data_IF_913251285615
#
_entry.id   IF_913251285615
#
_cell.length_a   1.000
_cell.length_b   1.000
_cell.length_c   1.000
_cell.angle_alpha   90.00
_cell.angle_beta   90.00
_cell.angle_gamma   90.00
#
_symmetry.space_group_name_H-M   'P 1'
#
loop_
_entity.id
_entity.type
_entity.pdbx_description
1 polymer ?
#
# COMPACT_ATOMS: atom_id res chain seq x y z
N UNK A 1 -18.25 -1.45 21.98
CA UNK A 1 -18.49 -1.12 20.60
C UNK A 1 -17.49 -1.86 19.94
N UNK A 2 -17.68 -2.60 19.42
CA UNK A 2 -16.75 -3.79 18.56
C UNK A 2 -17.52 -4.57 17.79
N UNK A 3 -18.55 -4.55 17.02
CA UNK A 3 -19.42 -5.42 16.60
C UNK A 3 -19.49 -5.11 14.96
N UNK A 4 -18.73 -4.49 14.17
CA UNK A 4 -19.40 -4.47 12.60
C UNK A 4 -17.92 -4.77 11.82
N UNK A 5 -17.04 -5.51 12.26
CA UNK A 5 -15.92 -5.63 11.44
C UNK A 5 -15.57 -6.87 10.27
N UNK A 6 -16.78 -7.56 9.88
CA UNK A 6 -16.98 -8.99 9.46
C UNK A 6 -18.19 -9.17 8.78
N UNK A 7 -18.45 -8.16 7.59
CA UNK A 7 -19.91 -8.06 6.79
C UNK A 7 -19.27 -7.20 5.91
N UNK A 8 -18.33 -8.08 5.04
CA UNK A 8 -18.26 -7.33 3.33
C UNK A 8 -17.50 -8.07 2.74
N UNK A 9 -18.55 -9.40 2.16
CA UNK A 9 -17.97 -10.51 1.64
C UNK A 9 -19.28 -11.37 1.12
N UNK A 10 -20.12 -10.69 0.18
CA UNK A 10 -21.32 -11.43 -0.14
C UNK A 10 -22.78 -10.21 -0.69
N UNK A 11 -21.96 -9.91 -1.87
CA UNK A 11 -23.14 -9.42 -2.42
C UNK A 11 -23.42 -9.36 -4.15
N UNK A 12 -23.57 -9.82 -4.26
CA UNK A 12 -24.00 -10.21 -6.41
C UNK A 12 -25.27 -9.44 -6.49
N UNK A 13 -24.81 -8.59 -7.70
CA UNK A 13 -25.59 -8.76 -8.67
C UNK A 13 -27.20 -8.33 -8.35
N UNK A 14 -27.95 -7.35 -9.45
CA UNK A 14 -28.82 -7.55 -10.18
C UNK A 14 -28.86 -6.50 -10.82
N UNK A 15 -29.03 -6.25 -12.49
CA UNK A 15 -29.56 -5.61 -13.04
C UNK A 15 -30.65 -4.03 -13.14
N UNK A 16 -30.52 -3.29 -13.56
CA UNK A 16 -31.65 -2.65 -14.91
C UNK A 16 -31.00 -1.33 -15.15
N UNK A 17 -31.03 -1.10 -15.99
CA UNK A 17 -32.11 -0.58 -17.16
C UNK A 17 -32.99 1.02 -17.20
N UNK A 18 -32.56 1.81 -18.54
CA UNK A 18 -32.84 2.87 -18.70
C UNK A 18 -32.15 3.59 -19.33
N UNK A 19 -32.52 3.95 -20.96
CA UNK A 19 -32.39 4.60 -21.84
C UNK A 19 -33.43 5.93 -21.33
N UNK A 20 -32.40 7.24 -22.03
CA UNK A 20 -32.93 8.46 -22.25
C UNK A 20 -31.79 9.30 -23.39
N UNK A 21 -32.12 9.32 -24.50
CA UNK A 21 -31.45 10.43 -25.58
C UNK A 21 -32.15 11.91 -25.11
N UNK A 22 -31.08 12.92 -25.31
CA UNK A 22 -31.04 13.89 -25.77
C UNK A 22 -29.55 14.96 -26.18
N UNK A 23 -29.21 14.89 -27.12
CA UNK A 23 -28.51 16.03 -27.83
C UNK A 23 -28.57 17.19 -27.92
N UNK A 24 -27.15 17.58 -28.09
CA UNK A 24 -27.41 18.84 -28.61
C UNK A 24 -25.61 20.23 -27.79
N UNK A 25 -24.67 20.01 -28.32
CA UNK A 25 -24.59 21.52 -27.85
C UNK A 25 -22.87 21.64 -27.79
N UNK A 26 -22.19 21.39 -28.93
CA UNK A 26 -21.01 22.52 -29.40
C UNK A 26 -20.26 22.23 -28.73
N UNK A 27 -18.60 21.64 -29.39
CA UNK A 27 -17.36 21.53 -29.90
C UNK A 27 -17.20 23.24 -29.85
N UNK A 28 -16.45 23.75 -28.73
CA UNK A 28 -15.10 24.49 -28.92
C UNK A 28 -14.27 24.41 -27.74
N UNK A 29 -13.88 22.92 -26.94
CA UNK A 29 -12.98 23.31 -25.38
C UNK A 29 -12.44 22.11 -25.45
N UNK A 30 -11.93 21.25 -26.98
CA UNK A 30 -11.33 20.63 -26.92
C UNK A 30 -9.90 20.62 -27.35
N UNK A 31 -9.47 21.48 -27.55
CA UNK A 31 -7.74 22.26 -28.13
C UNK A 31 -6.50 21.94 -26.92
N UNK A 32 -7.10 22.52 -25.87
CA UNK A 32 -6.02 22.94 -24.77
C UNK A 32 -6.00 21.74 -23.71
N UNK A 33 -7.11 20.81 -23.60
CA UNK A 33 -6.73 19.34 -22.79
C UNK A 33 -6.20 18.76 -23.65
N UNK A 34 -5.44 18.19 -25.10
CA UNK A 34 -5.15 17.23 -25.08
C UNK A 34 -3.98 17.24 -25.41
N UNK A 35 -3.37 18.51 -25.00
CA UNK A 35 -1.83 19.07 -25.02
C UNK A 35 -1.25 18.52 -23.69
N UNK A 36 -1.86 18.38 -22.59
CA UNK A 36 -1.55 18.49 -21.47
C UNK A 36 -1.35 16.66 -20.99
N UNK A 37 -2.54 16.39 -21.58
CA UNK A 37 -2.06 14.78 -21.46
C UNK A 37 -1.60 14.07 -22.50
N UNK A 38 -0.92 14.61 -23.52
CA UNK A 38 0.65 13.84 -23.92
C UNK A 38 1.60 14.22 -23.67
N UNK A 39 1.83 15.08 -22.40
CA UNK A 39 2.83 15.93 -21.75
C UNK A 39 3.37 14.80 -20.70
N UNK A 40 1.93 14.39 -19.57
CA UNK A 40 1.55 13.48 -19.01
C UNK A 40 2.44 12.31 -19.14
N UNK A 41 1.66 11.33 -20.47
CA UNK A 41 1.47 10.92 -21.26
C UNK A 41 3.02 10.21 -21.56
N UNK A 42 3.46 11.64 -21.84
CA UNK A 42 5.14 10.94 -22.54
C UNK A 42 6.20 11.37 -21.75
N UNK A 43 5.58 11.70 -19.94
CA UNK A 43 6.59 11.17 -18.62
C UNK A 43 6.28 9.49 -18.24
N UNK A 44 4.92 9.03 -18.56
CA UNK A 44 5.26 7.94 -17.84
C UNK A 44 5.24 6.64 -18.90
N UNK A 45 5.45 7.11 -20.31
CA UNK A 45 6.53 5.87 -21.32
C UNK A 45 7.72 6.40 -20.83
N UNK A 46 8.49 7.53 -20.63
CA UNK A 46 10.30 6.98 -20.70
C UNK A 46 10.95 6.60 -20.18
N UNK A 47 10.36 6.05 -18.39
CA UNK A 47 10.65 5.81 -17.49
C UNK A 47 10.69 3.90 -16.55
N UNK A 48 10.44 3.54 -17.81
CA UNK A 48 9.99 1.99 -17.46
C UNK A 48 11.76 1.17 -17.17
N UNK A 49 12.53 1.68 -16.59
CA UNK A 49 13.27 0.60 -15.94
C UNK A 49 12.96 -0.49 -14.83
N UNK A 50 12.81 -1.42 -15.46
CA UNK A 50 12.78 -2.42 -14.89
C UNK A 50 13.91 -2.87 -13.01
N UNK A 51 14.91 -2.02 -13.37
CA UNK A 51 15.91 -1.68 -12.10
C UNK A 51 14.89 -0.94 -11.61
N UNK A 52 15.20 -1.15 -10.17
CA UNK A 52 14.85 -0.04 -9.01
C UNK A 52 15.84 1.12 -9.22
N UNK A 53 15.41 2.39 -9.35
CA UNK A 53 16.28 3.09 -8.71
C UNK A 53 16.83 3.15 -7.50
N UNK A 54 17.32 4.16 -6.88
CA UNK A 54 18.59 4.18 -5.89
C UNK A 54 17.52 5.05 -4.26
N UNK A 55 16.33 5.51 -5.15
CA UNK A 55 15.46 6.58 -4.46
C UNK A 55 13.97 5.13 -3.90
N UNK A 56 13.82 4.31 -4.60
CA UNK A 56 12.86 3.12 -4.97
C UNK A 56 13.49 2.49 -3.80
N UNK A 57 14.80 1.86 -4.18
CA UNK A 57 15.81 0.86 -2.63
C UNK A 57 16.01 1.16 -1.62
N UNK A 58 15.92 2.71 -1.40
CA UNK A 58 15.87 3.11 0.03
C UNK A 58 14.09 3.14 0.55
N UNK A 59 13.34 3.89 -0.07
CA UNK A 59 11.48 3.46 0.62
C UNK A 59 11.40 1.98 0.56
N UNK A 60 12.19 1.08 -0.01
CA UNK A 60 11.72 -0.54 0.31
C UNK A 60 12.47 -1.20 1.39
N UNK A 61 13.75 -0.45 1.50
CA UNK A 61 14.86 -0.92 2.67
C UNK A 61 14.21 -0.07 3.60
N UNK A 62 13.37 0.97 4.22
CA UNK A 62 13.13 1.14 4.85
C UNK A 62 11.58 0.78 5.48
N UNK A 63 10.81 0.26 4.70
CA UNK A 63 9.88 -0.28 4.58
C UNK A 63 10.54 -1.88 5.55
N UNK A 64 11.11 -2.65 4.79
CA UNK A 64 11.40 -3.65 5.63
C UNK A 64 11.79 -3.60 6.84
N UNK A 65 12.93 -2.48 6.94
CA UNK A 65 13.11 -2.71 8.62
C UNK A 65 12.35 -1.79 9.59
N UNK A 66 11.15 -0.87 9.07
CA UNK A 66 10.56 -0.36 9.69
C UNK A 66 9.18 -1.36 10.19
N UNK A 67 8.34 -2.15 9.13
CA UNK A 67 7.60 -3.05 9.24
C UNK A 67 7.53 -4.47 9.04
N UNK A 68 8.53 -5.03 8.69
CA UNK A 68 8.79 -6.30 8.18
C UNK A 68 9.53 -7.07 9.33
N UNK A 69 11.01 -6.15 9.36
CA UNK A 69 12.18 -6.87 10.50
C UNK A 69 11.65 -6.45 11.69
N UNK A 70 11.10 -7.22 12.40
CA UNK A 70 10.90 -6.40 13.60
C UNK A 70 11.90 -6.55 14.61
N UNK A 71 12.35 -7.73 14.37
CA UNK A 71 13.17 -8.79 15.70
C UNK A 71 14.49 -7.42 15.56
N UNK A 72 14.76 -6.60 13.96
CA UNK A 72 15.88 -6.23 13.60
C UNK A 72 17.14 -7.52 13.34
N UNK A 73 17.26 -8.56 13.04
CA UNK A 73 18.12 -9.07 12.76
C UNK A 73 18.33 -8.88 11.31
N UNK A 74 18.07 -8.39 10.46
CA UNK A 74 18.55 -8.20 9.16
C UNK A 74 17.52 -8.82 7.74
N UNK A 75 17.11 -9.58 8.44
CA UNK A 75 16.62 -10.97 7.79
C UNK A 75 14.70 -11.05 8.08
N UNK A 76 13.95 -11.15 6.85
CA UNK A 76 12.58 -11.46 7.39
C UNK A 76 12.22 -12.37 7.71
N UNK A 77 12.11 -13.57 8.49
CA UNK A 77 11.70 -15.11 8.67
C UNK A 77 9.86 -14.40 8.95
N UNK A 78 8.91 -16.02 9.79
CA UNK A 78 8.30 -16.41 9.83
C UNK A 78 7.83 -15.47 11.89
N UNK A 79 9.33 -15.88 12.27
CA UNK A 79 9.37 -15.11 13.49
C UNK A 79 8.67 -13.49 13.85
N UNK A 80 9.05 -12.51 12.81
CA UNK A 80 8.56 -11.29 12.98
C UNK A 80 7.47 -11.14 11.97
N UNK A 81 6.58 -11.82 11.46
CA UNK A 81 5.41 -12.07 11.34
C UNK A 81 4.36 -12.33 12.46
N UNK A 82 5.11 -13.17 13.43
CA UNK A 82 4.28 -13.56 14.54
C UNK A 82 4.77 -12.26 15.63
N UNK A 83 5.64 -12.00 15.68
CA UNK A 83 5.72 -10.26 16.76
C UNK A 83 4.57 -9.31 16.19
N UNK A 84 4.62 -8.86 14.90
CA UNK A 84 3.55 -8.30 14.06
C UNK A 84 2.58 -8.71 14.92
N UNK A 85 1.97 -9.77 14.72
CA UNK A 85 0.74 -10.44 14.73
C UNK A 85 0.14 -10.29 16.21
N UNK A 86 0.91 -10.56 16.75
CA UNK A 86 1.13 -10.45 18.92
C UNK A 86 0.83 -9.09 18.71
N UNK A 87 1.75 -7.86 18.31
CA UNK A 87 1.46 -6.39 18.78
C UNK A 87 0.11 -6.05 18.31
N UNK A 88 -0.62 -6.55 17.34
CA UNK A 88 -2.09 -6.35 16.99
C UNK A 88 -2.79 -7.33 18.16
N UNK A 89 -2.73 -8.11 18.38
CA UNK A 89 -3.82 -8.75 19.11
C UNK A 89 -3.63 -8.03 20.37
N UNK A 90 -2.33 -8.03 21.08
CA UNK A 90 -2.67 -7.24 22.24
C UNK A 90 -2.98 -5.79 21.94
N UNK A 91 -2.75 -4.97 21.07
CA UNK A 91 -3.51 -3.36 21.10
C UNK A 91 -5.06 -3.17 21.00
N UNK A 92 -5.05 -4.23 20.53
CA UNK A 92 -6.64 -5.14 19.89
C UNK A 92 -7.64 -5.86 21.12
N UNK A 93 -6.49 -6.05 22.28
CA UNK A 93 -6.89 -7.26 23.32
C UNK A 93 -7.52 -8.29 23.02
N UNK A 94 -6.88 -8.76 21.82
CA UNK A 94 -7.79 -10.26 21.72
C UNK A 94 -6.97 -11.81 21.90
N UNK A 95 -7.09 -12.31 22.29
CA UNK A 95 -6.84 -13.51 22.77
C UNK A 95 -7.03 -14.75 22.19
N UNK A 96 -6.16 -15.92 22.75
CA UNK A 96 -5.84 -17.02 22.05
C UNK A 96 -7.44 -17.54 22.19
N UNK A 97 -8.10 -18.13 21.35
CA UNK A 97 -9.22 -19.26 21.22
C UNK A 97 -10.24 -17.88 20.69
N UNK A 98 -10.25 -15.97 20.73
CA UNK A 98 -11.30 -15.55 19.94
C UNK A 98 -10.50 -15.81 18.51
N UNK A 99 -12.14 -15.45 17.84
CA UNK A 99 -12.60 -15.78 16.32
C UNK A 99 -11.19 -14.37 15.73
N UNK A 100 -10.78 -13.75 16.13
CA UNK A 100 -10.48 -12.37 15.93
C UNK A 100 -9.03 -13.24 15.74
N UNK A 101 -8.45 -13.31 16.63
CA UNK A 101 -6.90 -14.01 17.09
C UNK A 101 -6.73 -15.05 15.72
N UNK A 102 -7.01 -16.19 15.55
CA UNK A 102 -7.45 -17.15 14.54
C UNK A 102 -7.29 -16.73 13.47
N UNK A 103 -8.03 -15.64 12.70
CA UNK A 103 -8.23 -14.75 11.45
C UNK A 103 -7.04 -14.44 11.30
N UNK A 104 -6.46 -13.54 12.43
CA UNK A 104 -5.20 -12.93 12.30
C UNK A 104 -4.22 -13.13 12.16
N UNK A 105 -4.35 -14.82 12.60
CA UNK A 105 -2.88 -15.64 12.37
C UNK A 105 -3.15 -16.30 11.01
N UNK A 106 -4.12 -16.31 10.17
CA UNK A 106 -4.35 -16.84 9.24
C UNK A 106 -3.78 -16.22 8.22
N UNK A 107 -4.36 -14.56 8.35
CA UNK A 107 -3.92 -13.87 7.34
C UNK A 107 -2.65 -13.84 7.51
N UNK A 108 -2.03 -13.67 8.22
CA UNK A 108 0.01 -13.48 8.65
C UNK A 108 0.35 -14.60 8.06
N UNK A 109 0.11 -15.89 8.02
CA UNK A 109 0.45 -16.94 7.15
C UNK A 109 0.11 -16.91 5.85
N UNK A 110 -1.06 -16.28 5.46
CA UNK A 110 -0.80 -16.29 3.88
C UNK A 110 -0.03 -15.57 3.50
N UNK A 111 0.31 -14.24 4.06
CA UNK A 111 1.07 -13.16 3.42
C UNK A 111 2.47 -13.67 3.53
N UNK A 112 3.10 -14.95 4.67
CA UNK A 112 4.41 -15.56 5.01
C UNK A 112 4.49 -16.13 3.87
N UNK A 113 3.76 -17.37 3.42
CA UNK A 113 3.72 -17.85 2.55
C UNK A 113 3.78 -16.92 0.82
N UNK A 114 3.23 -16.12 0.66
CA UNK A 114 3.26 -15.49 -0.38
C UNK A 114 4.69 -14.81 -0.79
N UNK A 115 5.05 -14.35 0.60
CA UNK A 115 6.24 -13.63 0.54
C UNK A 115 7.68 -14.58 0.55
N UNK A 116 7.54 -15.99 0.58
CA UNK A 116 8.26 -16.92 0.87
C UNK A 116 8.35 -16.85 -0.70
N UNK A 117 7.15 -17.57 -1.35
CA UNK A 117 7.17 -18.29 -2.43
C UNK A 117 7.70 -17.27 -3.28
N UNK A 118 7.78 -15.99 -3.27
CA UNK A 118 8.34 -15.07 -4.32
C UNK A 118 9.57 -14.08 -3.73
N UNK A 119 9.77 -14.15 -3.10
CA UNK A 119 10.79 -13.42 -2.10
C UNK A 119 12.59 -14.59 -1.53
N UNK A 120 11.87 -15.97 -0.90
CA UNK A 120 12.92 -16.75 -0.41
C UNK A 120 13.31 -17.62 -1.71
N UNK A 121 14.46 -16.93 -2.35
CA UNK A 121 14.53 -17.33 -3.62
C UNK A 121 16.14 -19.01 -3.37
N UNK A 122 16.80 -18.86 -2.27
CA UNK A 122 17.42 -20.53 -1.96
C UNK A 122 16.43 -21.24 -0.93
N UNK A 123 15.42 -20.72 -0.54
CA UNK A 123 14.25 -22.05 0.10
C UNK A 123 15.17 -22.00 1.39
N UNK A 124 15.86 -21.21 2.38
CA UNK A 124 16.43 -21.54 3.70
C UNK A 124 14.86 -20.81 4.57
N UNK A 125 14.25 -20.44 4.45
CA UNK A 125 13.36 -19.45 5.39
C UNK A 125 13.37 -18.56 5.53
N UNK A 126 14.04 -17.78 5.10
CA UNK A 126 14.51 -16.38 5.64
C UNK A 126 14.36 -15.34 4.11
N UNK A 127 14.35 -14.24 4.26
CA UNK A 127 14.20 -12.97 3.09
C UNK A 127 14.95 -12.37 3.63
N UNK A 128 16.46 -12.37 2.51
CA UNK A 128 17.25 -11.14 2.98
C UNK A 128 16.83 -10.04 2.49
N UNK A 129 17.22 -8.67 2.90
CA UNK A 129 17.14 -7.49 1.75
C UNK A 129 17.86 -7.49 0.54
N UNK A 130 18.57 -8.48 0.12
CA UNK A 130 18.53 -8.86 -1.39
C UNK A 130 17.77 -9.55 -2.03
N UNK A 131 17.25 -10.34 -1.25
CA UNK A 131 15.97 -10.92 -1.97
C UNK A 131 14.75 -9.79 -2.21
N UNK A 132 14.68 -9.19 -1.30
CA UNK A 132 13.34 -8.55 -0.99
C UNK A 132 13.70 -7.36 -2.07
N UNK A 133 14.88 -7.33 -2.19
CA UNK A 133 15.04 -6.14 -3.23
C UNK A 133 14.97 -6.82 -4.69
N UNK A 134 15.67 -7.63 -5.01
CA UNK A 134 15.31 -9.26 -6.31
C UNK A 134 14.12 -8.90 -6.84
N UNK A 135 12.92 -9.75 -5.29
CA UNK A 135 11.31 -9.91 -5.65
C UNK A 135 10.98 -8.48 -5.87
N UNK A 136 11.52 -7.61 -5.44
CA UNK A 136 10.52 -5.83 -5.53
C UNK A 136 10.93 -5.45 -7.53
N UNK A 137 12.09 -5.71 -8.03
CA UNK A 137 12.66 -5.93 -9.09
C UNK A 137 11.92 -6.64 -10.13
N UNK A 138 11.56 -8.25 -10.17
CA UNK A 138 10.82 -9.18 -10.53
C UNK A 138 9.27 -8.38 -10.64
N UNK A 139 8.84 -7.45 -9.89
CA UNK A 139 7.37 -7.50 -9.53
C UNK A 139 7.27 -6.21 -10.79
N UNK A 140 8.69 -5.57 -11.02
CA UNK A 140 8.39 -4.18 -11.65
C UNK A 140 8.52 -4.37 -12.84
N UNK A 141 9.64 -5.63 -13.45
CA UNK A 141 9.93 -6.13 -14.87
C UNK A 141 8.24 -6.60 -15.42
N UNK A 142 7.55 -8.02 -14.39
CA UNK A 142 6.44 -8.26 -15.14
C UNK A 142 5.31 -7.00 -14.97
N UNK A 143 5.38 -6.16 -14.07
CA UNK A 143 3.91 -5.10 -14.49
C UNK A 143 4.53 -4.20 -15.52
N UNK A 144 5.80 -3.59 -16.20
CA UNK A 144 6.03 -3.49 -17.27
C UNK A 144 5.64 -4.21 -18.76
N UNK A 145 5.48 -5.67 -18.42
CA UNK A 145 5.37 -7.05 -19.58
C UNK A 145 3.79 -6.63 -19.79
N UNK A 146 3.36 -6.74 -18.43
CA UNK A 146 2.11 -6.61 -18.18
C UNK A 146 1.55 -4.93 -19.13
N UNK A 147 1.82 -4.36 -18.74
CA UNK A 147 1.34 -2.96 -19.31
C UNK A 147 1.50 -2.57 -20.42
N UNK A 148 2.75 -3.23 -21.52
CA UNK A 148 2.80 -3.37 -22.55
C UNK A 148 1.95 -4.63 -23.74
N UNK A 149 1.14 -5.61 -22.73
CA UNK A 149 0.01 -6.32 -23.35
C UNK A 149 -1.34 -5.39 -23.23
N UNK A 150 -1.72 -4.64 -22.56
CA UNK A 150 -3.27 -3.71 -22.75
C UNK A 150 -2.76 -2.75 -23.45
N UNK A 151 -3.59 -2.11 -23.93
CA UNK A 151 -3.73 -0.60 -24.53
C UNK A 151 -5.36 -0.45 -24.09
N UNK A 152 -5.86 0.33 -23.58
CA UNK A 152 -4.38 1.48 -23.10
C UNK A 152 -4.12 1.09 -21.82
N UNK A 153 -3.02 1.29 -21.00
CA UNK A 153 -2.68 1.39 -20.09
C UNK A 153 -3.57 0.84 -18.99
N UNK A 154 -3.91 -0.08 -17.90
CA UNK A 154 -4.54 0.28 -16.45
C UNK A 154 -4.62 0.88 -15.98
N UNK A 155 -5.58 2.49 -15.24
CA UNK A 155 -5.06 3.64 -14.75
C UNK A 155 -4.53 2.73 -13.34
N UNK A 156 -5.08 1.63 -12.77
CA UNK A 156 -4.83 0.86 -11.47
C UNK A 156 -3.53 -0.12 -11.94
N UNK A 157 -2.06 0.35 -11.58
CA UNK A 157 -1.57 -0.74 -11.84
C UNK A 157 -1.93 -1.98 -9.83
N UNK A 158 -1.86 -2.72 -10.58
CA UNK A 158 -2.76 -3.72 -9.56
C UNK A 158 -1.06 -3.88 -8.44
N UNK A 159 -1.52 -3.74 -6.81
CA UNK A 159 -0.17 -4.63 -5.71
C UNK A 159 -0.31 -5.77 -6.30
N UNK A 160 0.71 -7.02 -5.81
CA UNK A 160 0.11 -8.13 -6.07
C UNK A 160 -0.85 -8.75 -4.45
N UNK A 161 -1.62 -9.82 -4.55
CA UNK A 161 -2.25 -10.07 -4.00
C UNK A 161 -2.08 -9.88 -2.03
N UNK A 162 -0.54 -10.75 -2.19
CA UNK A 162 -0.16 -10.47 -0.78
C UNK A 162 -0.22 -9.00 -0.78
N UNK A 163 0.28 -8.39 -1.14
CA UNK A 163 0.55 -6.76 -0.75
C UNK A 163 -0.52 -6.08 -0.54
N UNK A 164 -1.99 -6.37 -1.68
CA UNK A 164 -3.11 -5.66 -1.33
C UNK A 164 -3.49 -6.50 -0.01
N UNK A 165 -3.72 -7.67 0.09
CA UNK A 165 -3.98 -7.88 2.30
C UNK A 165 -2.97 -7.34 3.21
N UNK A 166 -1.48 -7.24 2.61
CA UNK A 166 -1.02 -5.96 3.65
C UNK A 166 -1.27 -4.81 4.00
N UNK A 167 -1.18 -4.24 2.76
CA UNK A 167 -2.31 -3.04 2.70
C UNK A 167 -3.69 -3.04 3.39
N UNK A 168 -4.65 -3.80 3.16
CA UNK A 168 -5.95 -3.74 3.94
C UNK A 168 -5.47 -3.52 5.71
N UNK A 169 -4.37 -4.53 6.01
CA UNK A 169 -4.42 -4.74 7.23
C UNK A 169 -3.27 -3.74 8.15
N UNK A 170 -2.60 -2.80 6.76
CA UNK A 170 -2.32 -1.43 7.47
C UNK A 170 -3.13 -0.49 8.25
N UNK A 171 -4.16 -0.54 7.11
CA UNK A 171 -4.89 0.79 7.13
C UNK A 171 -6.16 0.15 8.64
N UNK A 172 -6.28 -1.36 8.91
CA UNK A 172 -6.90 -1.25 9.52
C UNK A 172 -5.98 -0.97 11.26
N UNK A 173 -4.75 -1.46 10.81
CA UNK A 173 -3.64 -1.58 12.13
C UNK A 173 -3.74 0.34 12.62
N UNK A 174 -3.90 0.88 11.35
CA UNK A 174 -3.99 2.74 11.55
C UNK A 174 -5.32 3.11 12.40
N UNK A 175 -6.59 2.55 11.46
CA UNK A 175 -7.60 2.87 11.98
C UNK A 175 -8.22 2.34 12.86
N UNK A 176 -7.40 2.53 14.42
CA UNK A 176 -7.88 2.29 15.36
C UNK A 176 -9.75 2.72 16.13
N UNK A 177 -9.86 3.38 15.90
CA UNK A 177 -11.22 4.01 16.27
C UNK A 177 -12.14 2.50 15.79
N UNK A 178 -12.05 2.02 14.35
CA UNK A 178 -13.01 1.67 13.56
C UNK A 178 -13.96 2.38 12.91
N UNK A 179 -13.62 3.44 12.03
CA UNK A 179 -14.34 4.46 11.90
C UNK A 179 -14.32 4.59 10.12
N UNK A 180 -13.47 3.60 9.79
CA UNK A 180 -13.00 3.73 8.44
C UNK A 180 -12.67 4.82 7.63
N UNK A 181 -11.71 5.67 8.25
CA UNK A 181 -10.47 6.59 8.23
C UNK A 181 -9.51 6.53 8.96
N UNK A 182 -8.81 7.05 8.70
CA UNK A 182 -7.29 7.14 9.24
C UNK A 182 -6.87 8.49 9.54
N UNK A 183 -7.17 9.25 10.85
CA UNK A 183 -6.79 10.54 11.49
C UNK A 183 -5.47 10.82 11.81
N UNK A 184 -4.78 12.02 12.30
CA UNK A 184 -4.01 12.41 12.25
C UNK A 184 -3.60 11.91 13.68
N UNK A 185 -3.95 11.64 14.51
CA UNK A 185 -3.70 11.07 15.67
C UNK A 185 -3.90 10.03 16.04
N UNK A 186 -4.72 8.94 14.93
CA UNK A 186 -4.28 7.37 14.92
C UNK A 186 -2.88 7.19 14.27
N UNK A 187 -2.53 7.88 13.52
CA UNK A 187 -1.32 7.65 12.25
C UNK A 187 -0.28 7.97 13.64
N UNK A 188 -0.20 8.85 13.85
CA UNK A 188 1.02 9.56 14.96
C UNK A 188 0.74 8.62 16.23
N UNK A 189 -0.01 7.85 16.70
CA UNK A 189 -0.10 6.86 17.68
C UNK A 189 0.91 5.41 17.05
N UNK A 190 0.70 4.75 16.02
CA UNK A 190 0.90 3.53 15.35
C UNK A 190 2.35 3.92 15.40
N UNK A 191 2.43 5.32 14.62
CA UNK A 191 3.67 5.62 13.72
C UNK A 191 4.83 5.07 15.65
N UNK A 192 4.67 6.11 16.54
CA UNK A 192 5.46 6.05 17.67
C UNK A 192 5.60 5.24 18.28
N UNK A 193 4.81 4.12 18.38
CA UNK A 193 5.21 2.49 18.26
C UNK A 193 6.45 1.84 17.86
N UNK A 194 6.45 2.62 16.48
CA UNK A 194 7.46 2.01 15.38
C UNK A 194 8.41 2.90 15.68
N UNK A 195 8.53 3.49 16.31
CA UNK A 195 9.67 4.80 16.85
C UNK A 195 9.90 5.99 16.00
N UNK A 196 8.57 6.26 15.01
CA UNK A 196 8.58 7.58 14.41
C UNK A 196 7.90 8.53 15.20
N UNK A 197 9.14 9.90 15.07
CA UNK A 197 8.49 10.72 15.99
C UNK A 197 7.68 11.50 15.75
N UNK A 198 6.39 11.35 17.02
CA UNK A 198 5.03 12.50 16.52
C UNK A 198 5.15 13.29 15.83
N UNK A 199 5.72 14.89 15.73
CA UNK A 199 5.91 15.56 14.66
C UNK A 199 6.31 15.36 13.60
N UNK A 200 7.26 14.24 13.01
CA UNK A 200 7.47 14.00 11.86
C UNK A 200 6.18 12.90 11.27
N UNK A 201 5.41 12.19 12.19
CA UNK A 201 4.32 11.67 11.60
C UNK A 201 3.16 12.62 10.89
N UNK A 202 3.01 13.53 12.27
CA UNK A 202 2.07 14.68 12.20
C UNK A 202 2.11 15.33 10.51
N UNK A 203 3.16 15.91 10.60
CA UNK A 203 3.88 16.36 9.48
C UNK A 203 3.94 15.54 7.81
N UNK A 204 4.25 13.99 7.80
CA UNK A 204 3.69 13.17 7.08
C UNK A 204 2.15 13.24 6.80
N UNK A 205 1.49 12.97 7.69
CA UNK A 205 -0.03 12.94 7.65
C UNK A 205 -0.76 14.68 6.84
N UNK A 206 -0.29 15.78 7.20
CA UNK A 206 -0.37 16.50 7.03
C UNK A 206 -0.42 16.71 5.51
N UNK A 207 0.70 16.15 4.73
CA UNK A 207 1.00 16.38 3.49
C UNK A 207 0.02 15.45 2.67
N UNK A 208 -0.05 14.12 3.20
CA UNK A 208 -0.80 13.36 1.87
C UNK A 208 -2.80 13.55 2.40
N UNK A 209 -2.95 14.44 3.41
CA UNK A 209 -4.17 14.19 3.40
C UNK A 209 -4.61 15.48 3.51
N UNK A 210 -3.63 16.41 2.66
CA UNK A 210 -3.78 17.92 1.92
C UNK A 210 -4.45 18.76 3.60
N UNK A 211 -3.59 18.33 4.49
CA UNK A 211 -4.06 19.18 5.36
C UNK A 211 -5.11 18.50 6.06
N UNK A 212 -5.45 17.87 6.51
CA UNK A 212 -6.72 17.27 6.75
C UNK A 212 -8.10 17.06 5.97
N UNK A 213 -7.99 18.22 4.26
CA UNK A 213 -9.20 18.30 4.04
C UNK A 213 -9.53 17.25 3.36
N UNK A 214 -8.70 16.18 2.64
CA UNK A 214 -8.85 15.07 2.13
C UNK A 214 -9.18 13.34 3.03
N UNK A 215 -10.32 12.93 3.29
CA UNK A 215 -10.56 11.88 4.02
C UNK A 215 -9.60 10.59 3.43
N UNK A 216 -8.56 9.88 4.58
CA UNK A 216 -7.89 8.89 4.11
C UNK A 216 -8.70 7.96 4.62
N UNK A 217 -9.60 7.45 3.16
CA UNK A 217 -10.13 5.74 3.50
C UNK A 217 -9.27 5.07 3.23
N UNK A 218 -9.92 3.32 3.34
CA UNK A 218 -9.07 2.80 2.66
C UNK A 218 -9.32 2.96 1.49
N UNK A 219 -9.49 3.21 0.14
CA UNK A 219 -9.57 3.28 -0.86
C UNK A 219 -8.50 4.24 -1.18
N UNK A 220 -8.38 5.37 -0.62
CA UNK A 220 -7.51 6.44 -0.83
C UNK A 220 -5.97 5.84 -0.37
N UNK A 221 -6.01 5.08 0.98
CA UNK A 221 -4.87 4.72 1.46
C UNK A 221 -4.44 3.69 0.33
N UNK A 222 -5.23 3.32 -0.51
CA UNK A 222 -4.54 1.52 -0.97
C UNK A 222 -3.84 2.76 -2.46
N UNK A 223 -4.77 3.91 -2.78
CA UNK A 223 -3.72 4.47 -3.88
C UNK A 223 -2.48 5.13 -3.22
N UNK A 224 -2.27 5.62 -2.33
CA UNK A 224 -0.73 5.91 -1.31
C UNK A 224 0.01 5.00 -1.03
N UNK A 225 -0.73 3.76 -0.82
CA UNK A 225 0.19 2.79 -1.14
C UNK A 225 0.71 1.93 -2.40
N UNK A 226 -0.40 2.18 -3.29
CA UNK A 226 0.81 2.02 -4.74
C UNK A 226 1.38 3.15 -5.20
N UNK A 227 1.53 4.18 -4.63
CA UNK A 227 2.27 5.37 -5.18
C UNK A 227 3.56 5.38 -4.37
N UNK A 228 3.70 4.34 -3.24
CA UNK A 228 4.64 4.44 -2.29
C UNK A 228 5.51 3.19 -2.52
N UNK A 229 4.69 2.21 -3.18
CA UNK A 229 5.44 0.57 -3.53
C UNK A 229 6.60 1.17 -5.42
N UNK A 230 5.50 1.98 -5.62
CA UNK A 230 5.76 2.00 -7.50
C UNK A 230 5.89 2.96 -8.22
N UNK A 231 6.31 4.12 -7.35
CA UNK A 231 6.62 5.62 -7.43
C UNK A 231 8.21 6.16 -7.76
N UNK A 232 8.36 5.96 -8.45
CA UNK A 232 9.74 6.77 -8.28
C UNK A 232 10.15 8.29 -8.25
N UNK A 233 8.91 8.80 -8.46
CA UNK A 233 8.49 10.63 -7.76
C UNK A 233 8.90 10.94 -6.74
N UNK A 234 10.06 11.88 -6.27
CA UNK A 234 10.38 12.07 -4.68
C UNK A 234 9.19 12.83 -4.40
N UNK A 235 8.15 13.44 -5.56
CA UNK A 235 7.20 14.30 -4.80
C UNK A 235 5.68 13.50 -4.76
N UNK A 236 6.01 12.70 -4.76
CA UNK A 236 4.42 11.28 -4.52
C UNK A 236 3.89 11.31 -2.99
N UNK A 237 2.72 11.95 -3.07
CA UNK A 237 1.80 12.29 -1.32
C UNK A 237 2.33 10.33 -1.22
N UNK A 238 2.44 9.26 -1.79
CA UNK A 238 2.85 7.90 -1.17
C UNK A 238 3.72 8.15 0.07
N UNK A 239 5.03 8.59 -0.79
CA UNK A 239 5.99 8.54 0.36
C UNK A 239 6.47 8.58 1.94
N UNK A 240 4.75 9.48 2.25
CA UNK A 240 5.04 9.59 3.42
C UNK A 240 4.07 8.77 4.06
N UNK A 241 3.08 7.96 4.03
CA UNK A 241 2.26 6.41 4.40
C UNK A 241 3.14 6.14 5.18
N UNK A 242 4.66 6.31 5.40
CA UNK A 242 5.49 5.45 6.52
C UNK A 242 6.00 6.04 7.33
N UNK A 243 5.50 7.45 7.74
CA UNK A 243 5.84 8.58 8.45
C UNK A 243 7.41 9.36 8.16
N UNK A 244 8.02 8.84 7.12
CA UNK A 244 9.34 9.76 6.97
C UNK A 244 8.95 10.76 5.69
N UNK A 245 9.88 11.75 6.11
CA UNK A 245 9.39 12.78 5.07
C UNK A 245 10.72 12.87 4.40
N UNK A 246 11.86 12.18 4.21
CA UNK A 246 12.88 12.32 2.91
C UNK A 246 13.03 11.20 2.78
N UNK A 247 13.36 10.40 1.84
CA UNK A 247 13.80 9.55 1.23
C UNK A 247 15.22 9.92 -0.08
N UNK A 248 15.52 11.15 -0.22
CA UNK A 248 16.09 11.30 -1.43
C UNK A 248 18.16 11.73 -0.59
N UNK A 249 18.04 11.75 0.63
CA UNK A 249 18.86 12.16 1.39
C UNK A 249 19.80 11.12 1.81
#
# INVERSE_FOLDING_TARGET
MCLEFLRMSDTQSSRNGGKSKQSGGIIKFLRTGFRNKKKQMGIVLGFFNPELSEFQKKKLIHEFHLFFDLNKDGNLEWKDMELARQKICDWSGWKLGCEKYTKTHELFRTIWRRLQDEGDENNDGKITIGEWLKMWTSFNEQSIKDAKKTDPLPADRKLPDWLESYVEYKFNLYDRTGDGKIDAEEFEYVLADFGIPAKDARKAFLLFSGNNTRKVDLAYFRELSTDYYRSDDPGALGNFITGKLDFAT
#
